data_IF_192336228639
#
_entry.id   IF_192336228639
#
_cell.length_a   1.000
_cell.length_b   1.000
_cell.length_c   1.000
_cell.angle_alpha   90.00
_cell.angle_beta   90.00
_cell.angle_gamma   90.00
#
_symmetry.space_group_name_H-M   'P 1'
#
loop_
_entity.id
_entity.type
_entity.pdbx_description
1 polymer ?
#
# COMPACT_ATOMS: atom_id res chain seq x y z
N UNK A 1 7.92 51.34 61.70
CA UNK A 1 7.76 50.24 62.32
C UNK A 1 7.70 49.20 60.90
N UNK A 2 8.52 48.56 60.59
CA UNK A 2 9.04 46.98 60.12
C UNK A 2 8.20 46.77 58.89
N UNK A 3 8.65 46.76 57.88
CA UNK A 3 9.47 45.02 57.24
C UNK A 3 8.68 44.38 56.69
N UNK A 4 8.30 43.96 55.61
CA UNK A 4 8.59 42.75 54.80
C UNK A 4 9.04 42.96 53.10
N UNK A 5 10.41 43.34 53.12
CA UNK A 5 10.99 43.13 51.85
C UNK A 5 11.54 41.95 51.46
N UNK A 6 11.13 40.91 50.21
CA UNK A 6 11.83 39.87 49.73
C UNK A 6 10.27 38.81 49.60
N UNK A 7 10.15 38.44 48.23
CA UNK A 7 10.62 37.36 47.75
C UNK A 7 9.32 37.18 46.25
N UNK A 8 10.65 37.84 44.99
CA UNK A 8 9.97 37.88 43.32
C UNK A 8 11.38 37.91 42.73
N UNK A 9 11.45 36.33 43.26
CA UNK A 9 12.87 36.22 41.89
C UNK A 9 13.24 35.30 41.74
N UNK A 10 12.73 34.50 40.61
CA UNK A 10 13.00 32.79 40.02
C UNK A 10 12.03 32.22 39.42
N UNK A 11 11.52 32.72 38.30
CA UNK A 11 11.10 31.68 37.56
C UNK A 11 11.34 32.13 35.93
N UNK A 12 12.99 31.98 35.68
CA UNK A 12 13.01 32.47 34.07
C UNK A 12 14.02 31.31 34.10
N UNK A 13 14.11 30.31 33.61
CA UNK A 13 14.34 29.52 32.36
C UNK A 13 14.30 28.09 32.67
N UNK A 14 13.41 27.58 31.43
CA UNK A 14 13.31 26.21 31.13
C UNK A 14 13.20 26.36 29.37
N UNK A 15 13.99 27.00 28.93
CA UNK A 15 14.50 26.44 27.55
C UNK A 15 14.25 25.32 27.31
N UNK A 16 13.83 24.55 26.92
CA UNK A 16 13.42 23.58 26.02
C UNK A 16 14.47 23.41 25.67
N UNK A 17 15.95 21.83 24.97
CA UNK A 17 17.10 22.04 24.07
C UNK A 17 16.29 21.22 22.95
N UNK A 18 15.32 20.28 23.13
CA UNK A 18 14.82 19.28 22.32
C UNK A 18 14.43 20.06 20.99
N UNK A 19 13.73 21.27 20.77
CA UNK A 19 13.46 21.56 19.15
C UNK A 19 14.33 21.42 18.25
N UNK A 20 16.01 21.85 18.61
CA UNK A 20 17.44 22.32 17.70
C UNK A 20 17.93 20.89 17.66
N UNK A 21 17.57 19.77 18.24
CA UNK A 21 18.33 18.62 17.95
C UNK A 21 17.39 17.57 17.01
N UNK A 22 16.08 18.06 17.37
CA UNK A 22 15.06 16.85 15.92
C UNK A 22 15.03 17.66 14.69
N UNK A 23 15.76 19.21 14.33
CA UNK A 23 15.65 19.80 13.09
C UNK A 23 16.97 19.10 12.86
N UNK A 24 17.82 19.00 13.44
CA UNK A 24 19.46 18.54 13.33
C UNK A 24 19.38 17.18 12.32
N UNK A 25 19.22 16.21 13.25
CA UNK A 25 18.13 14.73 12.75
C UNK A 25 17.76 14.54 11.55
N UNK A 26 16.66 15.68 11.54
CA UNK A 26 15.93 15.16 10.03
C UNK A 26 16.92 15.75 8.90
N UNK A 27 17.52 17.09 9.10
CA UNK A 27 18.14 17.37 7.65
C UNK A 27 19.47 16.31 7.60
N UNK A 28 20.27 15.66 8.49
CA UNK A 28 21.25 14.58 8.32
C UNK A 28 20.61 13.47 7.70
N UNK A 29 19.20 12.97 7.92
CA UNK A 29 19.07 11.63 6.94
C UNK A 29 18.28 12.45 5.79
N UNK A 30 17.81 13.70 5.61
CA UNK A 30 17.63 14.21 4.18
C UNK A 30 18.80 14.41 3.14
N UNK A 31 19.91 14.78 3.56
CA UNK A 31 20.73 14.74 2.99
C UNK A 31 21.93 13.58 2.99
N UNK A 32 21.86 12.24 3.90
CA UNK A 32 22.62 11.14 3.41
C UNK A 32 21.25 10.60 2.40
N UNK A 33 20.38 10.42 2.29
CA UNK A 33 19.35 9.63 1.37
C UNK A 33 19.62 10.44 0.45
N UNK A 34 19.80 11.97 -0.11
CA UNK A 34 20.23 12.66 -1.50
C UNK A 34 21.04 11.95 -2.17
N UNK A 35 22.08 11.62 -0.63
CA UNK A 35 23.60 11.45 -1.55
C UNK A 35 23.36 9.92 -1.85
N UNK A 36 22.75 8.99 -1.30
CA UNK A 36 22.81 7.59 -1.54
C UNK A 36 21.84 7.76 -3.11
N UNK A 37 21.05 8.52 -2.93
CA UNK A 37 19.70 8.22 -4.24
C UNK A 37 20.92 8.88 -5.88
N UNK A 38 21.75 9.68 -5.45
CA UNK A 38 22.28 10.25 -6.75
C UNK A 38 23.54 9.29 -6.61
N UNK A 39 24.27 8.27 -5.60
CA UNK A 39 24.90 6.92 -6.04
C UNK A 39 24.62 6.34 -6.45
N UNK A 40 23.10 5.40 -6.03
CA UNK A 40 22.07 4.93 -6.98
C UNK A 40 21.92 5.27 -8.35
N UNK A 41 21.62 6.42 -8.90
CA UNK A 41 21.21 7.28 -10.08
C UNK A 41 22.62 6.83 -10.86
N UNK A 42 23.12 7.03 -10.45
CA UNK A 42 25.36 7.00 -11.19
C UNK A 42 25.26 5.62 -11.41
N UNK A 43 24.84 4.71 -10.63
CA UNK A 43 25.20 3.23 -10.46
C UNK A 43 23.96 2.97 -11.65
N UNK A 44 22.69 3.26 -11.75
CA UNK A 44 21.86 2.44 -12.60
C UNK A 44 22.25 2.98 -14.10
N UNK A 45 22.55 4.54 -14.02
CA UNK A 45 22.88 5.49 -15.33
C UNK A 45 23.94 4.58 -16.60
N UNK A 46 24.70 3.81 -15.28
CA UNK A 46 26.26 2.98 -16.05
C UNK A 46 25.39 1.85 -16.35
N UNK A 47 25.22 1.38 -15.90
CA UNK A 47 25.02 -0.36 -15.80
C UNK A 47 23.92 -0.39 -17.00
N UNK A 48 22.95 0.28 -17.39
CA UNK A 48 21.84 0.21 -18.24
C UNK A 48 23.07 0.68 -19.58
N UNK A 49 23.78 1.58 -19.77
CA UNK A 49 24.49 1.80 -20.55
C UNK A 49 25.55 1.34 -21.21
N UNK A 50 26.31 0.72 -20.34
CA UNK A 50 27.28 -0.07 -20.95
C UNK A 50 27.16 -1.97 -20.94
N UNK A 51 26.59 -2.14 -19.44
CA UNK A 51 26.91 -3.45 -19.07
C UNK A 51 25.48 -3.85 -19.17
N UNK A 52 24.15 -3.46 -19.05
CA UNK A 52 23.18 -4.29 -19.67
C UNK A 52 22.73 -5.07 -21.16
N UNK A 53 22.72 -6.19 -21.59
CA UNK A 53 22.37 -7.27 -22.41
C UNK A 53 21.46 -6.52 -23.19
N UNK A 54 20.78 -5.91 -23.36
CA UNK A 54 20.17 -5.41 -24.36
C UNK A 54 20.50 -4.17 -24.75
N UNK A 55 21.47 -3.56 -23.77
CA UNK A 55 22.21 -2.04 -24.27
C UNK A 55 20.96 -0.85 -24.63
N UNK A 56 19.76 -0.63 -24.19
CA UNK A 56 18.91 -0.26 -24.33
C UNK A 56 19.58 1.36 -24.23
N UNK A 57 19.17 2.08 -24.96
CA UNK A 57 19.89 3.64 -24.82
C UNK A 57 18.54 4.44 -23.85
N UNK A 58 19.35 5.28 -22.63
CA UNK A 58 19.04 6.41 -21.54
C UNK A 58 18.18 7.36 -22.48
N UNK A 59 17.38 7.21 -22.82
CA UNK A 59 16.50 7.90 -23.81
C UNK A 59 15.09 8.17 -23.30
N UNK A 60 14.37 9.03 -23.74
CA UNK A 60 12.71 9.54 -23.59
C UNK A 60 11.90 8.20 -24.05
N UNK A 61 12.27 7.40 -24.89
CA UNK A 61 11.44 6.24 -25.07
C UNK A 61 11.56 5.15 -23.28
N UNK A 62 12.80 5.10 -23.34
CA UNK A 62 12.82 4.73 -22.33
C UNK A 62 12.37 5.07 -20.77
N UNK A 63 12.21 6.56 -20.56
CA UNK A 63 12.20 6.86 -19.60
C UNK A 63 10.39 7.02 -20.18
N UNK A 64 9.75 7.05 -20.89
CA UNK A 64 8.41 6.87 -20.69
C UNK A 64 7.65 5.20 -20.07
N UNK A 65 8.78 4.22 -20.27
CA UNK A 65 8.41 2.98 -20.15
C UNK A 65 8.21 2.91 -18.63
N UNK A 66 9.45 3.90 -18.60
CA UNK A 66 9.87 3.57 -16.53
C UNK A 66 8.79 4.00 -15.68
N UNK A 67 8.22 5.53 -16.22
CA UNK A 67 7.12 5.90 -15.75
C UNK A 67 5.74 5.06 -15.55
N UNK A 68 5.89 4.60 -17.16
CA UNK A 68 4.17 3.93 -17.15
C UNK A 68 4.40 2.18 -16.15
N UNK A 69 5.73 2.17 -16.25
CA UNK A 69 5.53 0.75 -15.20
C UNK A 69 5.66 1.95 -13.54
N UNK A 70 6.49 2.17 -13.00
CA UNK A 70 6.20 3.57 -12.07
C UNK A 70 4.62 3.73 -11.57
N UNK A 71 3.82 3.90 -12.61
CA UNK A 71 2.91 4.19 -12.41
C UNK A 71 1.92 3.16 -11.54
N UNK A 72 1.50 2.25 -12.46
CA UNK A 72 1.39 0.63 -12.17
C UNK A 72 1.91 0.12 -10.85
N UNK A 73 3.03 0.49 -10.23
CA UNK A 73 3.66 -0.13 -9.23
C UNK A 73 3.36 0.76 -7.71
N UNK A 74 2.69 2.13 -8.26
CA UNK A 74 2.11 3.42 -7.27
C UNK A 74 0.90 2.97 -7.12
N UNK A 75 -0.08 2.68 -8.08
CA UNK A 75 -1.24 2.44 -7.39
C UNK A 75 -1.56 1.04 -8.44
N UNK A 76 -1.67 -0.08 -8.06
CA UNK A 76 -1.62 -1.07 -9.19
C UNK A 76 -3.40 -1.72 -9.56
N UNK A 77 -3.91 -0.73 -8.60
CA UNK A 77 -5.51 -1.01 -8.84
C UNK A 77 -6.36 0.28 -8.80
N UNK A 78 -5.51 1.27 -8.84
CA UNK A 78 -5.98 2.46 -8.97
C UNK A 78 -6.89 3.37 -8.60
N UNK A 79 -7.01 2.91 -7.26
CA UNK A 79 -7.66 3.18 -5.59
C UNK A 79 -7.40 4.05 -4.92
N UNK A 80 -6.36 5.21 -5.27
CA UNK A 80 -5.75 6.02 -4.33
C UNK A 80 -5.73 7.38 -5.72
N UNK A 81 -4.87 7.67 -6.01
CA UNK A 81 -4.52 8.44 -7.46
C UNK A 81 -6.04 8.99 -8.10
N UNK A 82 -6.24 10.02 -8.45
CA UNK A 82 -7.05 10.41 -9.29
C UNK A 82 -6.28 10.98 -10.84
N UNK A 83 -7.33 11.31 -11.75
CA UNK A 83 -6.10 11.53 -13.42
C UNK A 83 -5.38 12.71 -13.30
N UNK A 84 -5.93 13.88 -12.04
CA UNK A 84 -4.84 15.35 -11.69
C UNK A 84 -4.06 14.57 -11.08
N UNK A 85 -3.99 13.92 -10.60
CA UNK A 85 -2.51 13.31 -9.66
C UNK A 85 -1.65 13.05 -11.13
N UNK A 86 -2.36 11.58 -11.79
CA UNK A 86 -1.34 11.42 -12.33
C UNK A 86 -0.63 12.54 -13.77
N UNK A 87 -1.21 13.82 -13.96
CA UNK A 87 -1.01 14.92 -14.82
C UNK A 87 -0.24 15.57 -14.40
N UNK A 88 0.07 15.72 -12.82
CA UNK A 88 0.97 16.36 -11.99
C UNK A 88 2.16 15.69 -12.31
N UNK A 89 2.51 14.58 -12.32
CA UNK A 89 3.41 13.19 -12.41
C UNK A 89 3.97 13.37 -13.56
N UNK A 90 3.04 13.82 -14.86
CA UNK A 90 3.70 14.03 -16.17
C UNK A 90 4.54 14.63 -17.12
N UNK A 91 4.91 15.51 -15.95
CA UNK A 91 6.24 16.04 -15.61
C UNK A 91 7.74 15.70 -16.04
N UNK A 92 7.24 14.09 -15.57
CA UNK A 92 8.42 13.29 -15.02
C UNK A 92 8.66 12.64 -16.34
N UNK A 93 7.68 12.07 -17.13
CA UNK A 93 7.37 10.84 -17.66
C UNK A 93 8.84 10.82 -19.08
N UNK A 94 9.31 12.08 -19.68
CA UNK A 94 10.30 11.77 -20.77
C UNK A 94 11.59 12.63 -19.84
N UNK A 95 11.51 13.03 -18.96
CA UNK A 95 12.65 13.39 -18.13
C UNK A 95 13.49 12.47 -17.14
N UNK A 96 13.26 11.15 -16.88
CA UNK A 96 13.56 9.98 -15.90
C UNK A 96 15.12 9.86 -16.50
N UNK A 97 15.72 9.83 -17.78
CA UNK A 97 16.74 9.91 -18.21
C UNK A 97 17.75 10.60 -17.71
N UNK A 98 17.37 12.11 -18.32
CA UNK A 98 17.91 13.29 -18.15
C UNK A 98 18.25 13.58 -16.34
N UNK A 99 17.36 13.05 -15.68
CA UNK A 99 17.76 12.99 -14.25
C UNK A 99 18.55 12.57 -13.06
N UNK A 100 18.22 10.63 -14.12
CA UNK A 100 19.62 9.93 -13.67
C UNK A 100 20.92 10.13 -14.29
N UNK A 101 20.91 10.89 -15.51
CA UNK A 101 22.56 11.46 -16.05
C UNK A 101 22.92 12.62 -14.85
N UNK A 102 21.93 13.03 -14.36
CA UNK A 102 21.82 14.62 -13.30
C UNK A 102 22.70 13.78 -12.05
N UNK A 103 22.52 12.60 -11.77
CA UNK A 103 22.35 12.31 -10.07
C UNK A 103 21.12 12.21 -9.57
N UNK A 104 20.14 12.95 -10.05
CA UNK A 104 18.83 12.77 -9.67
C UNK A 104 17.62 11.70 -9.89
N UNK A 105 16.88 11.68 -8.72
CA UNK A 105 15.42 11.08 -9.00
C UNK A 105 14.67 11.62 -8.71
N UNK A 106 13.61 12.14 -9.05
CA UNK A 106 12.23 13.05 -7.71
C UNK A 106 11.07 12.06 -8.42
N UNK A 107 10.62 11.59 -9.12
CA UNK A 107 9.65 10.84 -9.33
C UNK A 107 9.02 10.25 -8.33
N UNK A 108 9.55 9.15 -7.92
CA UNK A 108 9.69 8.42 -6.32
C UNK A 108 9.44 9.12 -5.05
N UNK A 109 9.71 10.63 -4.85
CA UNK A 109 9.43 11.34 -4.01
C UNK A 109 8.01 12.14 -4.14
N UNK A 110 8.02 12.88 -5.52
CA UNK A 110 6.58 13.48 -5.91
C UNK A 110 5.33 12.16 -5.94
N UNK A 111 5.43 10.67 -6.61
CA UNK A 111 4.53 9.68 -6.11
C UNK A 111 4.25 9.71 -4.86
N UNK A 112 5.26 9.28 -3.96
CA UNK A 112 5.04 8.53 -2.83
C UNK A 112 4.62 9.97 -2.11
N UNK A 113 4.70 11.35 -2.07
CA UNK A 113 3.99 12.59 -1.63
C UNK A 113 2.76 12.52 -1.65
N UNK A 114 2.06 12.36 -2.95
CA UNK A 114 0.98 12.46 -3.73
C UNK A 114 -0.14 11.07 -2.77
N UNK A 115 0.66 10.17 -3.28
CA UNK A 115 0.02 8.65 -2.71
C UNK A 115 -0.50 8.90 -1.23
N UNK A 116 0.79 9.49 -0.62
CA UNK A 116 0.19 9.53 0.73
C UNK A 116 -0.96 10.66 1.27
N UNK A 117 -1.15 11.27 0.72
CA UNK A 117 -2.32 12.35 0.72
C UNK A 117 -3.35 11.80 0.39
N UNK A 118 -3.30 11.00 -0.59
CA UNK A 118 -4.71 10.11 -0.86
C UNK A 118 -4.92 9.40 -0.30
N UNK A 119 -4.07 8.60 0.89
CA UNK A 119 -4.29 7.23 1.48
C UNK A 119 -4.66 7.87 2.45
N UNK A 120 -4.61 9.36 3.34
CA UNK A 120 -5.02 9.92 4.03
C UNK A 120 -6.57 10.52 3.98
N UNK A 121 -6.88 10.42 2.69
CA UNK A 121 -8.18 11.04 1.71
C UNK A 121 -9.45 9.80 1.95
N UNK A 122 -8.73 8.70 1.56
CA UNK A 122 -9.13 7.38 1.25
C UNK A 122 -9.85 6.61 2.78
N UNK A 123 -8.63 6.94 3.66
CA UNK A 123 -8.94 6.81 5.42
C UNK A 123 -10.24 7.25 5.61
N UNK A 124 -10.64 8.47 5.40
CA UNK A 124 -11.78 9.16 5.58
C UNK A 124 -13.12 9.33 4.72
N UNK A 125 -13.17 8.39 3.53
CA UNK A 125 -13.90 7.56 3.44
C UNK A 125 -14.37 6.38 3.47
N UNK A 126 -13.33 5.42 3.78
CA UNK A 126 -14.08 4.16 4.46
C UNK A 126 -15.08 3.69 5.36
N UNK A 127 -14.46 4.45 6.90
CA UNK A 127 -15.74 4.74 7.64
C UNK A 127 -17.46 4.95 7.45
N UNK A 128 -17.84 6.34 6.47
CA UNK A 128 -18.55 6.66 6.05
C UNK A 128 -19.70 5.52 5.41
N UNK A 129 -18.57 5.00 4.65
CA UNK A 129 -19.14 3.64 3.14
C UNK A 129 -19.39 2.45 4.34
N UNK A 130 -19.09 2.31 4.90
CA UNK A 130 -18.87 1.19 6.12
C UNK A 130 -20.54 1.46 6.67
N UNK A 131 -20.19 2.20 7.32
CA UNK A 131 -21.54 3.10 8.20
C UNK A 131 -22.88 3.11 7.47
N UNK A 132 -22.83 3.51 5.92
CA UNK A 132 -23.89 3.48 5.31
C UNK A 132 -24.57 1.95 4.67
N UNK A 133 -23.50 1.23 5.01
CA UNK A 133 -23.69 -0.27 4.46
C UNK A 133 -23.87 -0.49 3.48
N UNK A 134 -24.27 -2.00 2.60
CA UNK A 134 -24.31 -2.28 1.34
C UNK A 134 -25.42 -2.71 0.66
N UNK A 135 -26.54 -2.40 0.04
CA UNK A 135 -27.74 -3.33 -0.88
C UNK A 135 -26.78 -4.44 -1.53
N UNK A 136 -27.09 -5.81 -1.08
CA UNK A 136 -26.61 -6.56 -1.88
C UNK A 136 -27.47 -7.10 -3.18
N UNK A 137 -28.99 -6.60 -2.89
CA UNK A 137 -29.61 -7.01 -4.52
C UNK A 137 -29.63 -5.96 -5.57
N UNK A 138 -28.80 -5.04 -5.34
CA UNK A 138 -28.83 -4.16 -6.24
C UNK A 138 -27.41 -4.86 -7.12
N UNK A 139 -27.86 -4.75 -8.57
CA UNK A 139 -26.89 -5.50 -9.39
C UNK A 139 -26.29 -4.49 -9.95
N UNK A 140 -24.29 -4.51 -10.05
CA UNK A 140 -23.52 -3.70 -9.95
C UNK A 140 -22.24 -4.86 -10.30
N UNK A 141 -21.34 -3.96 -11.02
CA UNK A 141 -20.46 -4.61 -11.73
C UNK A 141 -19.01 -3.70 -11.11
N UNK A 142 -17.92 -4.34 -11.04
CA UNK A 142 -16.99 -3.59 -10.05
C UNK A 142 -15.85 -4.33 -11.48
N UNK A 143 -15.19 -3.49 -12.09
CA UNK A 143 -14.07 -4.14 -12.86
C UNK A 143 -12.53 -4.22 -11.99
N UNK A 144 -12.05 -5.73 -12.26
CA UNK A 144 -11.51 -5.85 -11.06
C UNK A 144 -9.73 -6.14 -12.03
N UNK A 145 -9.76 -6.18 -13.61
CA UNK A 145 -8.01 -6.19 -14.12
C UNK A 145 -7.73 -4.93 -14.18
N UNK A 146 -6.19 -5.12 -13.40
CA UNK A 146 -5.71 -3.75 -13.52
C UNK A 146 -5.10 -3.16 -15.03
N UNK A 147 -5.60 -3.86 -15.93
CA UNK A 147 -5.66 -3.46 -17.18
C UNK A 147 -6.27 -2.99 -18.12
N UNK A 148 -7.32 -3.07 -17.44
CA UNK A 148 -8.65 -2.55 -17.75
C UNK A 148 -9.06 -1.21 -17.32
N UNK A 149 -8.44 -1.42 -15.86
CA UNK A 149 -8.41 0.07 -14.86
C UNK A 149 -8.05 1.36 -15.29
N UNK A 150 -8.93 2.52 -15.19
CA UNK A 150 -8.51 3.73 -15.70
C UNK A 150 -8.58 4.49 -13.90
N UNK A 151 -7.58 5.33 -13.99
CA UNK A 151 -7.68 6.73 -13.00
C UNK A 151 -8.88 7.58 -12.98
N UNK A 152 -10.12 7.09 -12.36
CA UNK A 152 -10.58 8.14 -11.99
C UNK A 152 -10.77 9.81 -11.83
N UNK A 153 -11.58 10.60 -12.57
CA UNK A 153 -11.85 12.09 -12.56
C UNK A 153 -11.94 12.66 -11.40
N UNK A 154 -12.33 12.00 -10.28
CA UNK A 154 -12.75 12.86 -9.24
C UNK A 154 -13.06 12.41 -7.91
N UNK A 155 -13.09 12.47 -6.63
CA UNK A 155 -13.35 11.98 -5.48
C UNK A 155 -14.58 11.49 -5.48
N UNK A 156 -15.78 12.01 -6.02
CA UNK A 156 -17.00 11.12 -6.27
C UNK A 156 -16.58 9.75 -6.89
N UNK A 157 -15.90 9.65 -8.11
CA UNK A 157 -16.01 8.19 -8.74
C UNK A 157 -15.19 7.66 -7.75
N UNK A 158 -13.78 8.23 -6.81
CA UNK A 158 -12.90 7.28 -6.48
C UNK A 158 -13.75 6.72 -4.96
N UNK A 159 -14.94 7.41 -4.29
CA UNK A 159 -15.59 6.82 -3.28
C UNK A 159 -16.35 5.66 -3.57
N UNK A 160 -17.11 5.92 -4.87
CA UNK A 160 -17.89 4.61 -5.86
C UNK A 160 -16.89 3.57 -5.95
N UNK A 161 -15.73 3.56 -6.44
CA UNK A 161 -14.88 2.52 -6.52
C UNK A 161 -14.51 2.32 -5.25
N UNK A 162 -14.42 2.73 -4.21
CA UNK A 162 -14.33 2.11 -2.77
C UNK A 162 -15.49 1.76 -1.82
N UNK A 163 -16.20 1.99 -2.38
CA UNK A 163 -17.88 1.80 -2.04
C UNK A 163 -17.42 -0.03 -2.63
N UNK A 164 -17.85 -0.15 -4.04
CA UNK A 164 -17.85 -1.20 -4.47
C UNK A 164 -16.94 -2.56 -4.12
N UNK A 165 -15.46 -1.59 -4.02
CA UNK A 165 -14.31 -2.43 -3.44
C UNK A 165 -14.85 -3.42 -2.16
N UNK A 166 -15.10 -2.48 -1.66
CA UNK A 166 -15.47 -3.16 -0.06
C UNK A 166 -16.44 -3.90 0.28
N UNK A 167 -18.21 -3.51 -0.76
CA UNK A 167 -18.88 -4.31 -0.75
C UNK A 167 -18.48 -5.60 -1.53
N UNK A 168 -17.57 -5.95 -2.27
CA UNK A 168 -17.17 -6.91 -2.89
C UNK A 168 -16.12 -8.02 -1.79
N UNK A 169 -15.54 -6.95 -0.69
CA UNK A 169 -14.44 -7.67 0.01
C UNK A 169 -15.44 -8.19 1.38
N UNK A 170 -16.68 -7.67 1.53
CA UNK A 170 -17.42 -8.08 2.51
C UNK A 170 -17.99 -9.56 2.10
N UNK A 171 -18.63 -9.58 0.59
CA UNK A 171 -19.15 -10.82 0.03
C UNK A 171 -18.14 -11.86 -0.02
N UNK A 172 -17.11 -11.83 -0.39
CA UNK A 172 -16.03 -12.72 -0.60
C UNK A 172 -15.69 -13.29 1.40
N UNK A 173 -15.67 -12.17 1.98
CA UNK A 173 -15.37 -13.02 3.50
C UNK A 173 -16.29 -13.49 3.80
N UNK A 174 -18.01 -13.17 3.62
CA UNK A 174 -18.78 -13.84 4.08
C UNK A 174 -18.83 -15.56 3.13
N UNK A 175 -18.68 -15.30 1.90
CA UNK A 175 -18.77 -16.73 1.38
C UNK A 175 -17.57 -17.47 1.99
N UNK A 176 -16.45 -16.97 1.98
CA UNK A 176 -15.50 -17.74 2.98
C UNK A 176 -15.60 -18.73 4.37
N UNK A 177 -16.31 -17.46 4.61
CA UNK A 177 -17.02 -18.22 6.66
C UNK A 177 -17.91 -19.30 6.12
N UNK A 178 -19.00 -18.81 5.08
CA UNK A 178 -19.76 -19.98 4.72
C UNK A 178 -19.48 -21.24 4.39
N UNK A 179 -18.42 -21.57 3.49
CA UNK A 179 -17.35 -22.55 3.25
C UNK A 179 -17.20 -23.12 4.41
N UNK A 180 -16.20 -22.31 5.53
CA UNK A 180 -15.80 -23.30 6.55
C UNK A 180 -16.47 -23.23 7.44
N UNK A 181 -17.91 -22.98 7.65
CA UNK A 181 -18.94 -23.69 9.00
C UNK A 181 -19.29 -24.94 7.87
N UNK A 182 -19.53 -25.32 6.56
CA UNK A 182 -19.72 -25.92 5.60
C UNK A 182 -18.83 -27.44 5.73
N UNK A 183 -17.68 -26.77 5.72
CA UNK A 183 -16.00 -27.68 6.43
C UNK A 183 -16.33 -28.53 7.58
N UNK A 184 -16.67 -27.50 8.51
CA UNK A 184 -16.58 -27.74 9.82
C UNK A 184 -17.73 -28.72 10.54
N UNK A 185 -19.24 -28.41 9.78
CA UNK A 185 -20.15 -29.50 10.08
C UNK A 185 -20.16 -30.87 9.34
N UNK A 186 -19.72 -31.09 8.01
CA UNK A 186 -18.85 -32.14 7.34
C UNK A 186 -17.86 -33.05 8.14
N UNK A 187 -16.93 -32.39 8.98
CA UNK A 187 -16.02 -32.85 9.67
C UNK A 187 -17.01 -33.90 11.26
N UNK A 188 -17.90 -32.93 11.60
CA UNK A 188 -18.56 -33.33 12.74
C UNK A 188 -19.01 -34.23 12.23
N UNK A 189 -19.99 -34.92 11.33
CA UNK A 189 -20.89 -35.46 10.28
C UNK A 189 -19.94 -37.23 10.61
N UNK A 190 -18.72 -37.24 9.87
CA UNK A 190 -17.77 -37.70 9.53
C UNK A 190 -17.28 -38.19 10.70
N UNK A 191 -16.76 -37.84 11.50
CA UNK A 191 -16.49 -38.21 13.07
C UNK A 191 -17.66 -39.18 13.96
N UNK A 192 -18.82 -38.98 14.00
CA UNK A 192 -19.79 -39.28 14.40
C UNK A 192 -20.23 -40.96 14.03
N UNK A 193 -20.10 -41.51 12.70
CA UNK A 193 -20.46 -42.92 12.06
C UNK A 193 -19.38 -43.70 13.63
N UNK A 194 -19.95 -44.33 14.15
CA UNK A 194 -19.54 -45.32 15.19
C UNK A 194 -19.07 -46.90 14.12
N UNK A 195 -17.68 -46.62 13.90
CA UNK A 195 -16.99 -48.03 13.36
C UNK A 195 -17.79 -49.41 13.90
N UNK A 196 -18.65 -49.45 13.60
CA UNK A 196 -19.65 -51.46 13.58
C UNK A 196 -18.47 -52.15 12.58
N UNK A 197 -18.49 -53.02 13.14
CA UNK A 197 -17.51 -54.52 12.46
C UNK A 197 -16.41 -54.37 12.61
N UNK A 198 -15.38 -55.03 13.78
CA UNK A 198 -14.70 -55.86 13.57
C UNK A 198 -14.93 -57.13 13.80
N UNK A 199 -15.83 -58.09 13.93
CA UNK A 199 -16.32 -59.38 14.39
C UNK A 199 -14.95 -59.93 14.11
N UNK A 200 -14.61 -60.35 15.40
CA UNK A 200 -13.90 -61.55 15.66
C UNK A 200 -13.76 -62.78 14.74
N UNK A 201 -12.96 -63.56 14.23
CA UNK A 201 -12.94 -64.36 13.59
C UNK A 201 -12.09 -65.37 14.32
N UNK A 202 -12.96 -66.39 15.07
CA UNK A 202 -12.51 -67.26 16.14
C UNK A 202 -11.84 -68.25 15.32
N UNK A 203 -10.55 -68.58 15.80
CA UNK A 203 -9.94 -69.53 14.87
C UNK A 203 -10.17 -70.97 15.56
N UNK A 204 -10.64 -71.87 14.57
CA UNK A 204 -11.42 -73.61 15.22
C UNK A 204 -10.56 -74.08 14.36
N UNK A 205 -8.75 -73.79 14.60
CA UNK A 205 -8.01 -75.39 14.58
C UNK A 205 -8.09 -76.22 15.70
N UNK A 206 -8.76 -77.65 15.79
CA UNK A 206 -8.14 -78.72 16.31
C UNK A 206 -8.84 -79.74 16.20
N UNK A 207 -7.78 -80.95 16.27
CA UNK A 207 -8.03 -82.26 16.15
C UNK A 207 -8.27 -83.13 14.69
N UNK A 208 -7.31 -83.72 14.28
CA UNK A 208 -6.44 -84.99 14.82
C UNK A 208 -5.74 -85.05 13.85
#
# INVERSE_FOLDING_TARGET
>A
MRCFVSFALALLLSLTPGAVLAKSAASVDESFNLERNQLIAAIMSQQLSSRHFSRTPLDDALSRKIYDLYLNQLDPRKRFLLQEDVRKLDSFRERIDDELRRGGFRLPDAGRQLLNARIREADRLIDPILDAGFDFNRKEALEIDPKKLEFVSDEAALKERWRLTLKMQVLDSYFEELEDRKKAEQKKAGQGQPRQGATTAVDRKSVV
#
